data_IF_383489111706
#
_entry.id   IF_383489111706
#
_cell.length_a   1.000
_cell.length_b   1.000
_cell.length_c   1.000
_cell.angle_alpha   90.00
_cell.angle_beta   90.00
_cell.angle_gamma   90.00
#
_symmetry.space_group_name_H-M   'P 1'
#
loop_
_entity.id
_entity.type
_entity.pdbx_description
1 polymer ?
#
# COMPACT_ATOMS: atom_id res chain seq x y z
N UNK A 1 -21.37 11.54 3.63
CA UNK A 1 -21.42 13.10 4.39
C UNK A 1 -20.52 13.76 3.29
N UNK A 2 -21.32 14.97 2.83
CA UNK A 2 -21.25 15.88 1.83
C UNK A 2 -20.34 16.52 2.02
N UNK A 3 -19.69 16.78 3.10
CA UNK A 3 -18.45 17.79 3.73
C UNK A 3 -17.00 17.04 3.17
N UNK A 4 -17.35 15.80 3.30
CA UNK A 4 -15.49 15.13 3.38
C UNK A 4 -15.85 14.47 1.64
N UNK A 5 -16.88 14.18 1.22
CA UNK A 5 -16.95 13.32 -0.28
C UNK A 5 -17.37 14.54 -1.26
N UNK A 6 -16.63 14.39 -2.61
CA UNK A 6 -16.70 15.12 -3.55
C UNK A 6 -18.28 13.94 -4.31
N UNK A 7 -19.21 15.03 -4.94
CA UNK A 7 -20.24 14.04 -5.72
C UNK A 7 -20.10 13.98 -7.37
N UNK A 8 -19.17 14.60 -7.75
CA UNK A 8 -18.42 14.91 -9.40
C UNK A 8 -17.64 14.57 -10.07
N UNK A 9 -16.46 14.05 -8.83
CA UNK A 9 -15.00 13.53 -9.26
C UNK A 9 -14.95 12.38 -10.56
N UNK A 10 -14.01 12.47 -11.61
CA UNK A 10 -14.01 11.45 -12.52
C UNK A 10 -13.35 10.15 -11.53
N UNK A 11 -13.22 9.84 -10.18
CA UNK A 11 -12.73 8.70 -9.87
C UNK A 11 -13.84 8.45 -8.66
N UNK A 12 -14.22 7.41 -8.79
CA UNK A 12 -15.42 6.77 -8.50
C UNK A 12 -14.82 5.71 -7.09
N UNK A 13 -15.37 6.20 -6.01
CA UNK A 13 -15.20 5.95 -4.90
C UNK A 13 -16.61 5.33 -4.17
N UNK A 14 -16.64 4.03 -3.37
CA UNK A 14 -17.76 2.99 -3.32
C UNK A 14 -18.38 2.28 -2.43
N UNK A 15 -18.80 2.00 -1.84
CA UNK A 15 -18.97 0.58 -0.86
C UNK A 15 -18.89 -0.71 -1.56
N UNK A 16 -18.25 -2.01 -0.87
CA UNK A 16 -18.03 -2.58 -1.63
C UNK A 16 -19.36 -3.59 -1.98
N UNK A 17 -19.02 -4.17 -3.11
CA UNK A 17 -20.01 -4.88 -3.63
C UNK A 17 -20.54 -6.61 -3.26
N UNK A 18 -18.98 -6.92 -2.83
CA UNK A 18 -18.89 -8.59 -2.06
C UNK A 18 -19.32 -7.77 -0.24
N UNK A 19 -20.04 -9.10 0.44
CA UNK A 19 -20.65 -8.89 1.37
C UNK A 19 -20.27 -10.46 2.00
N UNK A 20 -18.67 -10.59 2.58
CA UNK A 20 -17.99 -11.59 3.19
C UNK A 20 -18.78 -11.91 5.08
N UNK A 21 -18.83 -12.73 4.77
CA UNK A 21 -19.32 -12.80 6.29
C UNK A 21 -17.98 -12.89 7.04
N UNK A 22 -17.20 -13.58 6.93
CA UNK A 22 -16.13 -13.08 7.36
C UNK A 22 -15.19 -11.43 8.08
N UNK A 23 -16.12 -11.18 6.93
CA UNK A 23 -15.41 -9.30 7.10
C UNK A 23 -16.43 -8.61 8.18
N UNK A 24 -17.67 -9.09 8.08
CA UNK A 24 -18.70 -8.99 9.35
C UNK A 24 -18.49 -9.63 10.79
N UNK A 25 -17.75 -11.08 10.83
CA UNK A 25 -17.44 -11.43 12.33
C UNK A 25 -16.14 -10.55 12.56
N UNK A 26 -15.37 -9.96 11.56
CA UNK A 26 -14.08 -9.12 12.17
C UNK A 26 -14.62 -7.49 12.89
N UNK A 27 -15.81 -7.39 11.95
CA UNK A 27 -16.22 -5.63 13.00
C UNK A 27 -17.37 -6.03 13.80
N UNK A 28 -17.68 -7.10 14.14
CA UNK A 28 -18.68 -7.38 15.17
C UNK A 28 -17.30 -7.77 16.40
N UNK A 29 -16.38 -8.67 16.26
CA UNK A 29 -15.73 -8.71 17.31
C UNK A 29 -14.82 -7.78 17.82
N UNK A 30 -14.50 -6.77 16.56
CA UNK A 30 -14.02 -5.58 16.72
C UNK A 30 -14.71 -4.52 17.59
N UNK A 31 -15.89 -4.08 17.12
CA UNK A 31 -16.80 -3.79 17.65
C UNK A 31 -17.16 -3.84 19.17
N UNK A 32 -16.15 -4.88 20.01
CA UNK A 32 -16.08 -5.23 21.70
C UNK A 32 -15.21 -4.62 22.04
N UNK A 33 -14.05 -4.25 21.33
CA UNK A 33 -13.01 -3.51 21.84
C UNK A 33 -13.12 -1.88 21.18
N UNK A 34 -13.42 -1.71 20.31
CA UNK A 34 -13.53 -0.34 19.41
C UNK A 34 -14.89 0.05 19.20
N UNK A 35 -15.30 1.15 19.12
CA UNK A 35 -16.11 2.45 18.36
C UNK A 35 -15.81 1.35 16.87
N UNK A 36 -17.25 1.30 16.22
CA UNK A 36 -17.67 0.93 14.55
C UNK A 36 -17.44 2.84 13.74
N UNK A 37 -17.00 2.04 12.61
CA UNK A 37 -16.81 3.04 12.01
C UNK A 37 -17.16 2.89 10.30
N UNK A 38 -18.39 3.57 10.02
CA UNK A 38 -18.60 3.49 8.63
C UNK A 38 -18.32 4.35 7.50
N UNK A 39 -16.96 5.11 8.26
CA UNK A 39 -16.70 6.10 7.12
C UNK A 39 -15.32 6.59 7.36
N UNK A 40 -13.91 5.68 7.05
CA UNK A 40 -13.07 6.57 7.58
C UNK A 40 -12.14 7.40 6.97
N UNK A 41 -13.16 7.91 5.95
CA UNK A 41 -12.94 9.18 5.41
C UNK A 41 -13.35 10.63 5.41
N UNK A 42 -14.28 10.48 6.55
CA UNK A 42 -15.23 11.46 7.06
C UNK A 42 -14.39 12.20 8.61
N UNK A 43 -15.19 12.76 9.03
CA UNK A 43 -14.13 13.37 10.12
C UNK A 43 -13.69 13.00 11.23
N UNK A 44 -13.89 11.81 11.09
CA UNK A 44 -13.45 10.72 11.96
C UNK A 44 -12.78 9.35 11.40
N UNK A 45 -11.64 8.90 11.90
CA UNK A 45 -11.05 7.85 11.26
C UNK A 45 -10.89 6.90 12.38
N UNK A 46 -10.92 6.66 13.29
CA UNK A 46 -10.87 5.92 14.19
C UNK A 46 -12.19 5.36 14.52
N UNK A 47 -12.05 3.82 14.53
CA UNK A 47 -12.67 2.50 14.31
C UNK A 47 -12.25 1.64 13.75
N UNK A 48 -13.22 0.77 13.61
CA UNK A 48 -13.47 -1.18 13.03
C UNK A 48 -14.87 -0.86 11.99
N UNK A 49 -14.48 -0.88 10.98
CA UNK A 49 -15.20 -0.81 9.66
C UNK A 49 -15.23 -1.77 8.41
N UNK A 50 -15.89 -1.64 7.61
CA UNK A 50 -15.56 -1.99 6.37
C UNK A 50 -14.70 -1.01 4.86
N UNK A 51 -14.20 -1.05 4.64
CA UNK A 51 -13.21 -0.28 3.79
C UNK A 51 -14.39 0.34 2.48
N UNK A 52 -14.32 1.30 2.24
CA UNK A 52 -14.51 2.46 0.76
C UNK A 52 -13.81 1.89 -0.26
N UNK A 53 -14.07 1.63 -1.67
CA UNK A 53 -13.22 1.14 -2.26
C UNK A 53 -13.50 2.04 -3.97
N UNK A 54 -12.18 1.97 -4.39
CA UNK A 54 -11.97 3.24 -5.61
C UNK A 54 -12.26 2.00 -7.09
N UNK A 55 -13.80 1.74 -6.69
CA UNK A 55 -14.43 0.55 -7.90
C UNK A 55 -15.74 1.56 -8.60
N UNK A 56 -15.85 0.93 -9.68
CA UNK A 56 -16.93 1.93 -10.46
C UNK A 56 -18.11 0.42 -11.05
N UNK A 57 -18.62 -0.43 -10.63
CA UNK A 57 -19.59 -1.15 -10.77
C UNK A 57 -18.70 -2.43 -10.98
N UNK A 58 -18.32 -2.40 -9.81
CA UNK A 58 -17.65 -3.74 -9.18
C UNK A 58 -16.32 -4.03 -9.76
N UNK A 59 -15.82 -2.88 -10.56
CA UNK A 59 -14.34 -3.20 -11.07
C UNK A 59 -13.19 -1.82 -11.22
N UNK A 60 -12.31 -2.07 -11.00
CA UNK A 60 -11.19 -1.14 -10.49
C UNK A 60 -11.47 0.00 -11.12
N UNK A 61 -11.53 1.29 -10.39
CA UNK A 61 -11.55 2.58 -11.15
C UNK A 61 -9.91 2.92 -11.03
N UNK A 62 -9.50 2.46 -11.65
CA UNK A 62 -7.66 4.06 -11.13
C UNK A 62 -7.69 4.91 -11.92
N UNK A 63 -7.10 5.60 -11.64
CA UNK A 63 -6.37 6.80 -12.14
C UNK A 63 -6.09 6.43 -13.75
N UNK A 64 -5.81 5.87 -14.03
CA UNK A 64 -5.79 5.82 -15.60
C UNK A 64 -7.38 5.50 -16.06
N UNK A 65 -8.09 4.86 -15.48
CA UNK A 65 -9.72 4.33 -15.87
C UNK A 65 -10.43 6.29 -15.90
N UNK A 66 -9.94 6.65 -14.51
CA UNK A 66 -10.87 7.23 -14.11
C UNK A 66 -10.40 9.09 -14.74
N UNK A 67 -8.77 9.26 -15.38
CA UNK A 67 -8.46 10.67 -15.83
C UNK A 67 -8.02 10.65 -16.84
N UNK A 68 -7.13 8.84 -17.36
CA UNK A 68 -6.34 8.61 -18.71
C UNK A 68 -7.48 8.49 -19.76
N UNK A 69 -7.85 7.59 -19.34
CA UNK A 69 -8.71 6.92 -20.60
C UNK A 69 -10.38 8.01 -21.52
N UNK A 70 -10.74 9.14 -20.14
CA UNK A 70 -11.33 9.70 -20.94
C UNK A 70 -10.69 11.09 -22.17
N UNK A 71 -9.35 11.27 -21.43
CA UNK A 71 -8.51 12.60 -21.78
C UNK A 71 -7.81 11.91 -23.31
N UNK A 72 -7.31 10.41 -23.72
CA UNK A 72 -6.61 9.84 -24.70
C UNK A 72 -7.14 10.25 -26.12
N UNK A 73 -8.15 10.64 -26.66
CA UNK A 73 -8.37 11.40 -27.56
C UNK A 73 -8.02 13.10 -27.52
N UNK A 74 -7.34 13.46 -26.66
CA UNK A 74 -7.38 15.31 -26.45
C UNK A 74 -6.45 15.22 -27.72
N UNK A 75 -6.45 16.08 -28.31
CA UNK A 75 -4.98 16.41 -29.24
C UNK A 75 -3.56 17.10 -29.13
N UNK A 76 -4.26 17.41 -27.46
CA UNK A 76 -3.11 18.44 -27.07
C UNK A 76 -2.59 16.93 -26.29
N UNK A 77 -2.85 15.72 -26.03
CA UNK A 77 -2.10 14.87 -24.86
C UNK A 77 -1.25 14.15 -25.86
N UNK A 78 -0.22 13.85 -25.28
CA UNK A 78 0.44 12.79 -25.97
C UNK A 78 1.03 11.61 -25.16
N UNK A 79 1.06 10.59 -24.86
CA UNK A 79 1.64 9.21 -24.13
C UNK A 79 2.38 8.26 -24.61
N UNK A 80 3.58 8.48 -24.00
CA UNK A 80 4.53 7.79 -24.52
C UNK A 80 4.82 6.44 -23.54
N UNK A 81 3.77 5.32 -23.77
CA UNK A 81 4.41 3.91 -23.14
C UNK A 81 6.35 3.57 -23.28
N UNK A 82 6.58 2.44 -22.53
CA UNK A 82 8.07 2.03 -22.67
C UNK A 82 8.84 3.12 -23.04
N UNK A 83 8.64 3.92 -22.30
CA UNK A 83 9.57 5.30 -22.26
C UNK A 83 10.59 5.55 -20.43
N UNK A 84 11.94 5.21 -20.86
CA UNK A 84 12.24 5.54 -19.52
C UNK A 84 12.47 6.86 -19.56
N UNK A 85 12.60 7.68 -18.43
CA UNK A 85 13.29 8.64 -17.92
C UNK A 85 14.77 8.67 -17.53
N UNK A 86 15.21 9.47 -17.70
CA UNK A 86 16.88 8.87 -17.85
C UNK A 86 17.04 10.65 -16.55
N UNK A 87 16.90 11.53 -17.04
CA UNK A 87 17.19 13.16 -16.43
C UNK A 87 16.72 14.44 -17.20
N UNK A 88 16.37 14.71 -16.15
CA UNK A 88 16.09 16.62 -16.43
C UNK A 88 16.94 17.28 -16.74
N UNK A 89 17.27 18.03 -17.67
CA UNK A 89 18.26 18.97 -18.72
C UNK A 89 18.15 20.70 -18.09
N UNK A 90 19.09 21.22 -17.34
CA UNK A 90 18.79 22.42 -17.05
C UNK A 90 19.38 23.70 -17.54
N UNK A 91 19.17 24.64 -17.48
CA UNK A 91 19.78 25.89 -17.86
C UNK A 91 19.63 26.73 -16.80
N UNK A 92 20.86 27.31 -16.21
CA UNK A 92 20.98 28.32 -15.36
C UNK A 92 19.72 28.02 -14.13
N UNK A 93 19.79 26.95 -13.99
CA UNK A 93 18.44 26.54 -13.09
C UNK A 93 17.03 26.37 -13.06
N UNK A 94 17.23 26.42 -14.32
CA UNK A 94 15.81 26.49 -15.28
C UNK A 94 15.47 24.91 -15.68
N UNK A 95 14.56 23.99 -15.53
CA UNK A 95 14.14 23.19 -16.17
C UNK A 95 14.09 23.35 -17.39
N UNK A 96 14.70 22.28 -18.76
CA UNK A 96 14.31 23.09 -20.24
C UNK A 96 13.93 21.89 -20.89
N UNK A 97 14.15 20.28 -20.66
CA UNK A 97 13.89 19.63 -21.48
C UNK A 97 14.17 18.07 -20.73
N UNK A 98 13.75 17.12 -21.05
CA UNK A 98 13.63 15.20 -20.48
C UNK A 98 14.56 14.65 -20.87
N UNK A 99 15.30 14.18 -20.61
CA UNK A 99 16.00 13.23 -21.56
C UNK A 99 15.56 11.44 -21.45
N UNK A 100 14.92 11.10 -22.36
CA UNK A 100 14.48 9.60 -22.15
C UNK A 100 15.16 8.61 -23.33
N UNK A 101 14.39 7.31 -22.96
CA UNK A 101 14.95 6.66 -23.83
C UNK A 101 13.38 5.36 -24.06
N UNK A 102 12.64 5.69 -25.33
CA UNK A 102 11.79 4.71 -25.82
C UNK A 102 12.06 3.82 -26.86
N UNK A 103 11.99 2.14 -26.77
CA UNK A 103 12.20 1.55 -27.44
C UNK A 103 13.85 1.49 -28.22
N UNK A 104 14.68 1.46 -27.28
CA UNK A 104 16.07 1.91 -27.29
C UNK A 104 17.03 2.92 -28.09
N UNK A 105 15.85 4.17 -28.06
CA UNK A 105 16.41 5.26 -28.96
C UNK A 105 16.32 6.36 -28.05
N UNK A 106 17.27 7.35 -27.72
CA UNK A 106 17.09 8.32 -27.21
C UNK A 106 17.12 9.29 -27.63
N UNK A 107 15.72 10.27 -27.06
CA UNK A 107 14.86 11.15 -27.56
C UNK A 107 15.10 12.39 -25.91
N UNK A 108 15.41 13.66 -26.71
CA UNK A 108 14.75 15.20 -25.99
C UNK A 108 13.78 15.82 -25.72
N UNK A 109 13.10 15.79 -25.16
CA UNK A 109 11.63 16.08 -25.14
C UNK A 109 11.63 17.51 -24.42
N UNK A 110 11.30 18.92 -24.98
CA UNK A 110 11.42 20.17 -24.71
C UNK A 110 10.69 20.43 -23.74
N UNK A 111 10.36 21.17 -22.74
CA UNK A 111 9.60 21.84 -22.01
C UNK A 111 9.06 23.26 -22.63
N UNK A 112 7.63 23.99 -22.86
CA UNK A 112 7.20 25.14 -22.79
C UNK A 112 7.51 25.55 -21.87
N UNK A 113 6.84 25.62 -20.88
CA UNK A 113 6.33 25.86 -19.54
C UNK A 113 7.28 25.44 -18.48
N UNK A 114 6.75 24.27 -18.14
CA UNK A 114 7.01 22.90 -16.80
C UNK A 114 7.10 21.62 -17.03
N UNK A 115 8.44 21.23 -16.23
CA UNK A 115 8.14 19.82 -15.81
C UNK A 115 7.36 19.28 -14.71
N UNK A 116 6.21 18.43 -15.33
CA UNK A 116 5.90 17.63 -13.75
C UNK A 116 6.65 16.34 -13.49
N UNK A 117 7.21 16.33 -12.05
CA UNK A 117 8.30 15.48 -12.10
C UNK A 117 7.13 14.24 -10.78
N UNK A 118 6.45 13.50 -11.71
CA UNK A 118 5.30 12.34 -10.78
C UNK A 118 6.01 11.05 -10.61
N UNK A 119 7.48 11.00 -10.43
CA UNK A 119 7.68 9.38 -9.95
C UNK A 119 7.46 8.44 -9.17
N UNK A 120 6.84 9.17 -8.35
CA UNK A 120 6.40 9.00 -6.85
C UNK A 120 7.67 8.87 -5.91
N UNK A 121 7.65 7.58 -4.94
CA UNK A 121 8.74 7.72 -4.10
C UNK A 121 9.88 7.44 -4.24
N UNK A 122 9.93 6.57 -5.58
CA UNK A 122 11.13 5.98 -5.94
C UNK A 122 12.07 6.03 -7.19
N UNK A 123 11.04 6.54 -8.39
CA UNK A 123 11.72 7.20 -9.84
C UNK A 123 11.87 9.14 -8.91
N UNK A 124 10.93 9.22 -8.35
CA UNK A 124 11.46 11.07 -8.61
C UNK A 124 12.67 11.69 -7.93
N UNK A 125 13.28 10.79 -6.79
CA UNK A 125 14.67 11.10 -6.20
C UNK A 125 15.40 10.52 -7.06
N UNK A 126 15.50 9.49 -7.67
CA UNK A 126 16.48 8.82 -8.62
C UNK A 126 16.54 9.55 -9.64
N UNK A 127 15.31 10.29 -10.27
CA UNK A 127 15.76 11.21 -11.72
C UNK A 127 16.08 12.68 -11.26
N UNK A 128 16.28 12.95 -10.22
CA UNK A 128 16.82 14.35 -9.49
C UNK A 128 18.17 14.01 -9.25
N UNK A 129 18.34 12.47 -8.89
CA UNK A 129 19.69 12.81 -8.49
C UNK A 129 20.89 12.44 -9.65
N UNK A 130 20.26 11.76 -10.67
CA UNK A 130 20.80 11.60 -12.12
C UNK A 130 21.13 12.85 -12.72
N UNK A 131 19.98 13.73 -12.62
CA UNK A 131 20.23 15.41 -12.72
C UNK A 131 21.03 16.27 -12.21
N UNK A 132 21.42 15.84 -11.39
CA UNK A 132 22.91 16.77 -10.29
C UNK A 132 21.61 17.27 -9.18
N UNK A 133 21.00 16.95 -8.81
CA UNK A 133 20.04 17.37 -7.74
C UNK A 133 19.98 16.70 -6.69
N UNK A 134 20.66 16.70 -5.29
CA UNK A 134 20.72 15.57 -4.37
C UNK A 134 22.15 16.15 -3.42
N UNK A 135 22.33 15.36 -2.93
CA UNK A 135 23.61 15.63 -1.75
C UNK A 135 24.66 15.35 -2.68
N UNK A 136 25.60 17.03 -2.46
CA UNK A 136 27.05 17.07 -3.27
C UNK A 136 28.29 15.59 -3.58
N UNK A 137 28.27 15.49 -2.40
CA UNK A 137 29.46 14.36 -2.01
C UNK A 137 28.89 12.59 -2.59
N UNK A 138 27.73 12.60 -2.31
CA UNK A 138 26.84 11.43 -2.85
C UNK A 138 27.31 11.71 -4.66
N UNK A 139 26.45 12.36 -5.14
CA UNK A 139 26.38 12.55 -6.54
C UNK A 139 27.91 12.45 -7.30
N UNK A 140 29.00 13.64 -6.31
CA UNK A 140 30.46 13.42 -6.89
C UNK A 140 30.90 11.86 -7.10
N UNK A 141 30.56 11.26 -5.87
CA UNK A 141 31.09 9.57 -5.83
C UNK A 141 30.31 8.88 -7.06
N UNK A 142 29.51 9.52 -7.83
CA UNK A 142 28.86 8.69 -9.22
C UNK A 142 29.09 9.70 -10.10
N UNK A 143 30.17 10.42 -10.04
CA UNK A 143 30.76 10.91 -11.35
C UNK A 143 29.93 12.03 -11.96
N UNK A 144 28.70 12.70 -11.00
CA UNK A 144 27.92 13.15 -11.49
C UNK A 144 27.78 15.18 -10.88
N UNK A 145 28.21 15.90 -11.80
CA UNK A 145 28.09 17.08 -11.80
C UNK A 145 26.74 17.60 -10.43
N UNK A 146 27.41 18.49 -9.43
CA UNK A 146 26.33 18.83 -8.74
C UNK A 146 25.57 19.97 -9.07
N UNK A 147 24.38 20.34 -9.38
CA UNK A 147 23.96 21.53 -10.11
C UNK A 147 23.28 21.76 -8.67
N UNK A 148 22.70 21.43 -8.04
CA UNK A 148 22.59 22.05 -6.66
C UNK A 148 22.37 20.80 -5.94
N UNK A 149 23.29 21.43 -4.71
CA UNK A 149 23.32 20.48 -3.22
C UNK A 149 21.70 20.70 -2.51
N UNK A 150 21.27 19.17 -2.54
CA UNK A 150 19.58 19.34 -1.91
C UNK A 150 19.92 18.01 -1.18
N UNK A 151 19.92 18.36 -0.02
CA UNK A 151 20.53 16.99 0.51
C UNK A 151 19.28 16.19 1.24
N UNK A 152 17.88 16.66 0.92
CA UNK A 152 17.07 15.88 1.06
C UNK A 152 16.43 14.85 -0.32
N UNK A 153 17.05 14.96 -1.16
CA UNK A 153 16.71 14.30 -1.85
C UNK A 153 17.17 12.83 -1.74
N UNK A 154 16.05 11.90 -1.86
CA UNK A 154 16.61 10.69 -1.78
C UNK A 154 16.48 10.43 0.10
N UNK A 155 16.62 11.16 0.69
CA UNK A 155 16.71 10.89 1.92
C UNK A 155 14.78 10.73 2.71
N UNK A 156 14.64 10.49 4.29
CA UNK A 156 13.39 10.76 4.73
C UNK A 156 12.77 9.59 3.79
N UNK A 157 12.85 8.41 3.44
CA UNK A 157 11.66 7.53 3.11
C UNK A 157 10.99 7.16 4.40
N UNK A 158 9.72 7.17 4.43
CA UNK A 158 8.73 6.58 5.39
C UNK A 158 7.76 5.78 4.47
N UNK A 159 7.81 4.43 5.15
CA UNK A 159 6.74 3.83 4.83
C UNK A 159 5.81 2.42 5.79
N UNK A 160 4.95 2.24 5.67
CA UNK A 160 4.00 1.38 6.71
C UNK A 160 4.74 0.24 6.98
N UNK A 161 5.45 -0.60 7.42
CA UNK A 161 5.47 -1.79 8.01
C UNK A 161 4.44 -2.66 8.95
N UNK A 162 3.96 -3.62 8.45
CA UNK A 162 3.09 -4.44 8.13
C UNK A 162 3.77 -5.94 8.51
N UNK A 163 2.57 -6.46 9.77
CA UNK A 163 3.13 -7.43 10.27
C UNK A 163 1.71 -8.35 10.14
N UNK A 164 1.82 -9.74 9.07
CA UNK A 164 0.58 -10.36 8.99
C UNK A 164 0.47 -11.79 9.79
N UNK A 165 -1.11 -11.93 10.34
CA UNK A 165 -1.44 -12.99 10.74
C UNK A 165 -2.18 -14.20 9.95
N UNK A 166 -2.32 -15.68 9.89
CA UNK A 166 -2.97 -15.63 8.88
C UNK A 166 -3.17 -16.75 8.95
N UNK A 167 -4.99 -17.31 9.16
CA UNK A 167 -5.73 -18.19 9.64
C UNK A 167 -6.05 -18.98 8.68
N UNK A 168 -5.88 -20.65 8.85
CA UNK A 168 -6.58 -21.67 8.28
C UNK A 168 -8.31 -22.13 8.25
N UNK A 169 -9.17 -21.83 7.87
CA UNK A 169 -10.38 -22.18 8.01
C UNK A 169 -11.09 -22.72 6.53
N UNK A 170 -11.82 -23.69 6.62
CA UNK A 170 -12.14 -24.35 5.19
C UNK A 170 -13.63 -24.10 5.18
N UNK A 171 -13.63 -22.81 4.75
CA UNK A 171 -15.28 -22.40 4.18
C UNK A 171 -15.51 -22.36 2.91
N UNK A 172 -16.28 -22.08 2.60
CA UNK A 172 -16.23 -21.86 0.87
C UNK A 172 -16.46 -20.18 0.85
N UNK A 173 -16.92 -19.26 1.79
CA UNK A 173 -16.42 -17.71 1.73
C UNK A 173 -15.35 -17.25 1.96
N UNK A 174 -14.46 -17.91 1.86
CA UNK A 174 -13.23 -17.55 1.76
C UNK A 174 -12.46 -17.77 0.89
N UNK A 175 -12.00 -16.83 -0.15
CA UNK A 175 -10.61 -16.87 -1.20
C UNK A 175 -9.30 -17.55 -0.92
N UNK A 176 -9.06 -18.53 -2.10
CA UNK A 176 -7.99 -19.55 -2.51
C UNK A 176 -6.98 -19.14 -3.80
N UNK A 177 -5.98 -19.77 -3.83
CA UNK A 177 -5.75 -19.55 -5.25
C UNK A 177 -6.05 -20.75 -5.67
N UNK A 178 -6.81 -20.97 -7.12
CA UNK A 178 -7.46 -22.20 -8.05
C UNK A 178 -6.00 -23.32 -7.75
N UNK A 179 -7.27 -24.50 -7.70
CA UNK A 179 -6.72 -25.70 -7.20
C UNK A 179 -5.13 -25.76 -6.22
N UNK A 180 -5.77 -24.66 -5.40
CA UNK A 180 -4.67 -25.03 -4.14
C UNK A 180 -6.50 -25.06 -2.96
N UNK A 181 -7.25 -24.88 -3.49
CA UNK A 181 -8.81 -25.13 -2.51
C UNK A 181 -9.67 -25.70 -3.53
N UNK A 182 -10.32 -26.89 -3.15
CA UNK A 182 -11.09 -27.66 -3.39
C UNK A 182 -12.42 -26.75 -3.68
N UNK A 183 -12.65 -25.89 -2.47
CA UNK A 183 -14.10 -25.56 -2.32
C UNK A 183 -13.78 -24.29 -3.60
N UNK A 184 -12.92 -23.21 -3.20
CA UNK A 184 -12.62 -22.14 -4.10
C UNK A 184 -12.66 -22.71 -5.90
N UNK A 185 -12.27 -23.51 -5.95
CA UNK A 185 -12.39 -24.04 -7.44
C UNK A 185 -13.20 -24.59 -7.85
N UNK A 186 -14.33 -25.29 -7.16
CA UNK A 186 -15.17 -25.41 -7.58
C UNK A 186 -16.37 -23.91 -7.44
N UNK A 187 -16.63 -23.14 -6.78
CA UNK A 187 -17.14 -22.08 -6.60
C UNK A 187 -17.05 -20.77 -7.77
N UNK A 188 -15.32 -20.57 -7.76
CA UNK A 188 -14.77 -19.58 -8.87
C UNK A 188 -15.75 -19.56 -10.23
N UNK A 189 -16.21 -20.37 -10.69
CA UNK A 189 -16.97 -20.24 -12.13
C UNK A 189 -18.10 -19.69 -12.12
N UNK A 190 -19.04 -20.11 -10.77
CA UNK A 190 -19.82 -19.93 -10.47
C UNK A 190 -20.30 -18.46 -10.23
N UNK A 191 -19.26 -17.88 -9.49
CA UNK A 191 -18.78 -16.23 -8.81
C UNK A 191 -18.65 -15.73 -10.05
N UNK A 192 -17.43 -16.07 -10.95
CA UNK A 192 -17.70 -15.67 -12.46
C UNK A 192 -18.77 -15.14 -13.18
N UNK A 193 -19.58 -16.58 -13.52
CA UNK A 193 -20.83 -15.66 -13.78
C UNK A 193 -21.55 -14.47 -13.58
N UNK A 194 -21.62 -14.35 -11.63
CA UNK A 194 -22.57 -13.14 -11.20
C UNK A 194 -21.59 -12.25 -11.23
N UNK A 195 -19.84 -12.17 -11.36
CA UNK A 195 -19.34 -10.67 -11.77
C UNK A 195 -19.51 -10.49 -12.97
N UNK A 196 -19.66 -11.34 -13.86
CA UNK A 196 -20.12 -10.96 -15.28
C UNK A 196 -21.57 -10.24 -15.91
N UNK A 197 -22.66 -10.92 -15.27
CA UNK A 197 -23.87 -10.75 -15.57
C UNK A 197 -24.57 -9.61 -14.62
N UNK A 198 -24.13 -9.52 -13.18
CA UNK A 198 -24.91 -8.70 -12.21
C UNK A 198 -23.72 -7.73 -11.69
N UNK A 199 -22.23 -8.00 -11.83
CA UNK A 199 -21.42 -6.97 -11.43
C UNK A 199 -21.25 -7.03 -9.71
N UNK A 200 -21.26 -8.71 -9.39
CA UNK A 200 -21.52 -9.08 -7.59
C UNK A 200 -20.57 -10.27 -7.84
N UNK A 201 -20.28 -10.20 -6.36
CA UNK A 201 -20.02 -11.49 -6.24
C UNK A 201 -18.52 -11.47 -5.76
N UNK A 202 -17.93 -12.38 -5.28
CA UNK A 202 -16.55 -12.81 -4.89
C UNK A 202 -15.80 -11.95 -5.78
N UNK A 203 -15.60 -11.48 -7.26
CA UNK A 203 -14.72 -11.13 -7.95
C UNK A 203 -14.66 -9.21 -8.29
N UNK A 204 -15.96 -9.36 -7.37
CA UNK A 204 -15.89 -7.73 -6.96
C UNK A 204 -15.13 -7.40 -5.85
N UNK A 205 -14.47 -8.51 -4.47
CA UNK A 205 -13.79 -7.95 -3.96
C UNK A 205 -12.23 -7.52 -3.72
N UNK A 206 -12.00 -6.06 -3.22
CA UNK A 206 -10.16 -6.30 -2.86
C UNK A 206 -9.43 -6.96 -1.89
N UNK A 207 -10.25 -8.27 -1.60
CA UNK A 207 -9.52 -9.07 -0.86
C UNK A 207 -9.82 -8.47 0.81
N UNK A 208 -9.04 -6.67 1.47
CA UNK A 208 -8.94 -6.30 2.88
C UNK A 208 -10.45 -5.57 2.27
N UNK A 209 -11.21 -6.29 2.80
CA UNK A 209 -12.48 -5.60 3.03
C UNK A 209 -12.80 -4.41 3.82
N UNK A 210 -12.50 -5.55 5.23
CA UNK A 210 -12.39 -4.49 6.50
C UNK A 210 -10.95 -4.53 6.64
N UNK A 211 -11.24 -3.28 8.38
CA UNK A 211 -10.24 -2.97 8.98
C UNK A 211 -10.69 -2.30 10.42
N UNK A 212 -9.31 -1.43 10.41
CA UNK A 212 -9.45 -0.82 11.92
C UNK A 212 -8.71 0.30 11.76
N UNK A 213 -8.97 1.56 12.16
CA UNK A 213 -7.81 2.38 12.49
C UNK A 213 -7.97 2.98 14.09
N UNK A 214 -6.96 2.76 14.49
CA UNK A 214 -7.23 1.77 16.48
C UNK A 214 -5.66 3.24 16.77
N UNK A 215 -5.66 3.36 17.90
CA UNK A 215 -4.97 4.07 18.78
C UNK A 215 -3.83 2.89 19.76
N UNK A 216 -2.90 3.15 19.50
CA UNK A 216 -2.01 2.03 20.49
C UNK A 216 -1.98 2.06 22.03
N UNK A 217 -2.33 3.93 22.15
CA UNK A 217 -2.48 4.62 23.35
C UNK A 217 -3.59 5.15 23.18
N UNK A 218 -4.33 5.05 24.29
CA UNK A 218 -5.60 6.20 24.19
C UNK A 218 -5.29 7.66 24.53
N UNK A 219 -4.20 7.59 24.83
CA UNK A 219 -3.85 9.46 25.03
C UNK A 219 -3.77 10.26 23.74
N UNK A 220 -3.39 9.46 22.82
CA UNK A 220 -3.03 9.60 20.73
C UNK A 220 -4.19 10.33 20.69
N UNK A 221 -4.32 11.96 20.15
CA UNK A 221 -5.27 12.13 19.02
C UNK A 221 -5.63 11.80 18.25
N UNK A 222 -5.00 10.61 17.64
CA UNK A 222 -5.29 10.30 16.17
C UNK A 222 -4.76 8.37 15.95
N UNK A 223 -5.31 7.83 15.12
CA UNK A 223 -4.67 6.28 15.28
C UNK A 223 -3.22 6.88 15.27
N UNK A 224 -2.72 5.43 15.79
CA UNK A 224 -1.27 5.32 14.64
C UNK A 224 -0.76 3.82 14.17
N UNK A 225 -2.27 3.11 14.45
CA UNK A 225 -2.23 1.60 13.96
C UNK A 225 -3.38 1.77 12.27
N UNK A 226 -3.29 0.66 11.97
CA UNK A 226 -4.16 0.35 10.88
C UNK A 226 -4.16 -1.27 10.90
N UNK A 227 -5.28 -1.94 10.96
CA UNK A 227 -5.35 -2.90 10.92
C UNK A 227 -6.24 -3.29 9.18
N UNK A 228 -5.59 -4.61 8.49
CA UNK A 228 -6.47 -4.70 7.18
C UNK A 228 -6.81 -6.60 7.68
N UNK A 229 -8.40 -6.56 7.26
CA UNK A 229 -8.81 -7.88 7.64
C UNK A 229 -9.09 -8.18 6.16
N UNK A 230 -8.46 -9.34 5.64
CA UNK A 230 -7.90 -10.13 4.26
C UNK A 230 -9.27 -11.45 4.53
N UNK A 231 -10.10 -11.22 3.26
CA UNK A 231 -11.04 -12.72 3.30
C UNK A 231 -10.16 -13.82 2.50
N UNK A 232 -8.79 -14.18 2.72
CA UNK A 232 -7.78 -15.16 1.83
C UNK A 232 -6.59 -15.12 3.17
N UNK A 233 -6.09 -16.02 2.81
CA UNK A 233 -4.56 -16.46 3.54
C UNK A 233 -3.66 -15.54 2.73
N UNK A 234 -2.82 -14.66 3.24
CA UNK A 234 -1.51 -14.16 2.82
C UNK A 234 -0.05 -14.51 3.42
N UNK A 235 0.57 -15.03 3.04
CA UNK A 235 2.36 -15.31 3.58
C UNK A 235 2.98 -15.08 2.98
N UNK A 236 3.74 -13.87 3.54
CA UNK A 236 5.28 -13.47 3.14
C UNK A 236 4.19 -12.33 1.22
N UNK A 237 3.66 -11.46 2.11
CA UNK A 237 2.90 -10.93 0.95
C UNK A 237 2.96 -11.34 -0.64
N UNK A 238 1.91 -12.58 -0.28
CA UNK A 238 1.54 -13.27 -1.47
C UNK A 238 2.95 -14.25 -2.22
N UNK A 239 3.92 -13.77 -2.06
CA UNK A 239 5.01 -14.48 -2.78
C UNK A 239 5.41 -16.15 -1.98
N UNK A 240 5.17 -16.49 -0.69
CA UNK A 240 5.21 -17.79 -0.47
C UNK A 240 2.98 -18.39 -0.94
N UNK A 241 3.20 -19.53 -1.56
CA UNK A 241 1.92 -19.94 -1.63
C UNK A 241 1.31 -21.06 -0.61
N UNK A 242 0.05 -20.77 -0.40
CA UNK A 242 -1.01 -21.19 0.56
C UNK A 242 -1.89 -21.82 0.27
N UNK A 243 -1.89 -23.14 0.96
CA UNK A 243 -3.01 -24.42 0.55
C UNK A 243 -4.21 -24.08 1.67
N UNK A 244 -5.09 -24.49 1.05
CA UNK A 244 -6.55 -24.01 1.46
C UNK A 244 -7.16 -22.73 1.64
N UNK A 245 -8.13 -22.46 2.07
CA UNK A 245 -8.54 -21.61 2.66
C UNK A 245 -8.64 -20.55 3.97
N UNK A 246 -9.14 -19.79 4.41
CA UNK A 246 -8.47 -18.69 5.33
C UNK A 246 -8.50 -17.38 4.76
N UNK A 247 -8.77 -16.77 6.37
CA UNK A 247 -8.42 -15.14 6.30
C UNK A 247 -6.98 -14.93 7.12
N UNK A 248 -6.28 -13.55 6.77
CA UNK A 248 -5.31 -13.14 7.34
C UNK A 248 -5.80 -11.86 8.49
N UNK A 249 -5.65 -11.17 9.23
CA UNK A 249 -5.35 -9.88 9.80
C UNK A 249 -3.64 -9.14 9.80
N UNK A 250 -3.92 -8.23 9.09
CA UNK A 250 -2.12 -7.04 8.88
C UNK A 250 -2.59 -6.02 10.36
N UNK A 251 -1.40 -6.07 10.68
CA UNK A 251 -0.97 -4.73 11.82
C UNK A 251 -0.10 -3.98 10.99
N UNK A 252 -0.44 -3.01 10.62
CA UNK A 252 0.56 -1.65 10.01
C UNK A 252 0.62 -0.39 11.11
N UNK A 253 1.90 -0.28 11.44
CA UNK A 253 2.42 1.45 12.11
C UNK A 253 2.33 2.52 10.87
N UNK A 254 1.29 3.26 11.64
CA UNK A 254 1.25 4.59 10.10
C UNK A 254 1.90 5.80 10.72
N UNK A 255 2.78 5.79 11.70
CA UNK A 255 3.42 7.02 11.82
C UNK A 255 4.62 6.34 12.19
N UNK A 256 5.57 5.95 11.39
CA UNK A 256 7.12 6.01 11.52
C UNK A 256 7.85 6.93 11.99
N UNK A 257 8.78 6.70 13.25
CA UNK A 257 9.44 7.70 13.39
C UNK A 257 11.02 6.88 12.48
N UNK A 258 11.03 6.05 12.34
CA UNK A 258 12.02 5.15 11.47
C UNK A 258 12.51 5.84 9.85
N UNK A 259 13.30 6.25 9.66
CA UNK A 259 13.18 6.67 7.95
C UNK A 259 14.11 6.31 6.97
N UNK A 260 14.31 5.79 6.17
CA UNK A 260 14.74 5.76 5.12
C UNK A 260 15.79 6.06 3.81
N UNK A 261 16.35 5.49 2.65
CA UNK A 261 16.86 6.19 1.72
C UNK A 261 16.36 5.65 0.72
N UNK A 262 16.41 6.30 -0.48
CA UNK A 262 16.38 5.94 -1.97
C UNK A 262 17.29 6.49 -2.49
N UNK A 263 18.59 5.74 -3.05
CA UNK A 263 19.72 6.17 -4.03
C UNK A 263 20.06 5.64 -5.17
N UNK A 264 20.53 6.31 -6.27
CA UNK A 264 20.80 5.62 -7.37
C UNK A 264 22.08 4.54 -6.96
N UNK A 265 22.33 3.47 -7.69
CA UNK A 265 23.09 2.51 -7.82
C UNK A 265 24.11 2.77 -8.40
N UNK A 266 23.61 3.73 -9.95
CA UNK A 266 24.38 3.92 -10.95
C UNK A 266 24.23 5.20 -11.58
N UNK A 267 24.66 5.69 -12.42
CA UNK A 267 24.54 6.55 -13.58
C UNK A 267 23.22 6.39 -14.73
N UNK A 268 23.23 4.43 -15.01
CA UNK A 268 22.32 3.83 -15.75
C UNK A 268 20.86 4.31 -15.35
N UNK A 269 19.49 4.41 -15.97
CA UNK A 269 18.42 4.66 -15.52
C UNK A 269 17.71 3.38 -15.55
N UNK A 270 18.15 2.21 -16.21
CA UNK A 270 17.70 0.68 -16.44
C UNK A 270 18.19 0.00 -15.11
N UNK A 271 19.11 0.66 -13.92
CA UNK A 271 19.71 -0.08 -12.90
C UNK A 271 18.51 0.29 -11.49
N UNK A 272 18.45 -0.60 -11.08
CA UNK A 272 17.25 -0.43 -9.94
C UNK A 272 17.96 0.19 -8.91
N UNK A 273 17.12 1.34 -8.08
CA UNK A 273 17.69 2.11 -7.19
C UNK A 273 18.17 1.11 -5.77
N UNK A 274 18.85 1.92 -5.15
CA UNK A 274 19.27 1.14 -3.96
C UNK A 274 18.01 1.52 -2.72
N UNK A 275 17.33 0.70 -2.58
CA UNK A 275 15.96 1.28 -1.39
C UNK A 275 16.30 0.68 -0.40
N UNK A 276 16.66 1.16 1.23
CA UNK A 276 16.74 0.94 2.21
C UNK A 276 15.38 1.43 3.00
N UNK A 277 14.45 1.11 3.41
CA UNK A 277 13.59 1.45 4.64
C UNK A 277 13.76 2.00 6.12
N UNK A 278 15.05 1.41 6.33
CA UNK A 278 15.26 1.36 7.69
C UNK A 278 14.48 0.80 8.58
N UNK A 279 13.87 -0.05 8.50
CA UNK A 279 12.45 -0.07 9.70
C UNK A 279 12.64 -0.52 11.08
N UNK A 280 11.96 -0.40 11.41
CA UNK A 280 12.36 -0.49 13.32
C UNK A 280 13.90 0.05 13.93
N UNK A 281 14.25 1.42 12.99
CA UNK A 281 15.47 1.38 13.31
C UNK A 281 15.18 2.43 14.64
N UNK A 282 14.35 2.94 15.01
CA UNK A 282 13.30 3.37 16.28
C UNK A 282 13.24 2.78 17.18
N UNK A 283 12.90 2.31 18.50
CA UNK A 283 12.91 0.92 19.07
C UNK A 283 10.73 1.85 19.54
N UNK A 284 11.08 3.06 19.54
CA UNK A 284 9.12 3.53 19.63
C UNK A 284 8.33 2.89 18.76
N UNK A 285 8.85 2.49 17.35
CA UNK A 285 8.80 1.77 16.66
C UNK A 285 8.22 0.72 16.74
N UNK A 286 9.28 -0.30 17.06
CA UNK A 286 8.90 -1.58 17.59
C UNK A 286 7.84 -2.05 18.79
N UNK A 287 7.79 -0.65 20.08
CA UNK A 287 6.60 -0.97 21.15
C UNK A 287 5.56 -0.74 20.31
N UNK A 288 5.51 -0.01 19.48
CA UNK A 288 3.99 0.60 18.67
C UNK A 288 3.53 -0.61 17.74
N UNK A 289 4.38 -1.15 17.37
CA UNK A 289 4.02 -2.71 16.64
C UNK A 289 3.89 -3.67 17.63
N UNK A 290 4.29 -4.42 18.44
CA UNK A 290 3.82 -4.93 19.90
C UNK A 290 2.71 -4.87 20.16
N UNK A 291 2.36 -3.69 20.73
CA UNK A 291 1.04 -2.85 21.11
C UNK A 291 0.63 -3.06 20.16
N UNK A 292 0.19 -3.30 18.72
CA UNK A 292 -0.44 -3.59 17.57
C UNK A 292 -0.99 -4.80 17.49
N UNK A 293 0.63 -5.46 17.65
CA UNK A 293 0.20 -7.29 17.43
C UNK A 293 -1.08 -7.86 18.67
N UNK A 294 -0.54 -7.13 19.80
CA UNK A 294 -1.86 -6.95 20.87
C UNK A 294 -3.15 -7.05 20.81
N UNK A 295 -3.54 -5.81 19.81
CA UNK A 295 -4.97 -5.42 19.90
C UNK A 295 -4.88 -6.43 18.52
N UNK A 296 -4.77 -6.07 17.80
CA UNK A 296 -5.00 -7.52 16.58
C UNK A 296 -5.61 -8.61 16.94
N UNK A 297 -4.46 -9.34 17.94
CA UNK A 297 -4.66 -10.71 18.13
C UNK A 297 -5.78 -10.62 19.31
N UNK A 298 -6.51 -9.59 20.15
CA UNK A 298 -7.53 -9.25 20.93
C UNK A 298 -9.00 -9.41 20.23
N UNK A 299 -9.01 -8.54 18.77
CA UNK A 299 -9.94 -9.14 17.90
C UNK A 299 -10.35 -10.19 17.26
N UNK A 300 -9.06 -10.80 17.05
CA UNK A 300 -9.22 -12.08 16.31
C UNK A 300 -9.25 -13.04 17.68
N UNK A 301 -9.41 -12.97 18.57
CA UNK A 301 -9.76 -13.82 19.83
C UNK A 301 -10.73 -13.69 20.62
N UNK A 302 -11.47 -12.84 19.78
CA UNK A 302 -12.72 -12.50 20.37
C UNK A 302 -14.24 -13.03 19.49
N UNK A 303 -15.12 -13.70 19.82
CA UNK A 303 -16.56 -14.19 19.26
C UNK A 303 -16.96 -12.72 18.34
N UNK A 304 -17.83 -13.56 17.10
CA UNK A 304 -17.20 -14.84 16.05
C UNK A 304 -16.38 -15.12 15.95
N UNK A 305 -15.20 -14.26 16.16
CA UNK A 305 -13.66 -14.75 14.86
C UNK A 305 -12.74 -16.00 15.87
N UNK A 306 -12.61 -15.69 17.09
CA UNK A 306 -12.18 -16.79 18.01
C UNK A 306 -12.59 -18.17 18.11
N UNK A 307 -13.67 -18.79 17.25
CA UNK A 307 -14.06 -19.83 16.60
C UNK A 307 -12.91 -20.98 15.84
N UNK A 308 -13.03 -19.73 15.04
CA UNK A 308 -11.75 -19.82 14.22
C UNK A 308 -10.54 -19.40 13.88
N UNK A 309 -10.00 -19.15 15.11
CA UNK A 309 -9.12 -18.70 15.56
C UNK A 309 -7.61 -19.81 15.55
N UNK A 310 -7.38 -20.43 13.75
CA UNK A 310 -6.24 -21.33 13.78
C UNK A 310 -5.25 -20.67 13.58
N UNK A 311 -4.02 -19.99 14.05
CA UNK A 311 -3.14 -18.97 13.60
C UNK A 311 -1.97 -20.13 13.27
N UNK A 312 -1.52 -19.62 11.88
CA UNK A 312 -0.80 -20.74 11.57
C UNK A 312 0.82 -20.82 12.47
N UNK A 313 1.18 -19.63 12.80
CA UNK A 313 2.66 -19.88 13.74
C UNK A 313 1.98 -18.99 15.33
N UNK A 314 1.75 -19.61 15.88
CA UNK A 314 1.00 -18.99 17.25
C UNK A 314 2.53 -18.57 18.08
N UNK A 315 1.95 -17.05 18.80
CA UNK A 315 3.04 -16.08 19.40
C UNK A 315 2.60 -16.44 20.55
N UNK A 316 3.10 -16.41 21.82
CA UNK A 316 2.82 -16.18 23.17
C UNK A 316 2.83 -14.12 22.91
N UNK A 317 1.38 -14.24 23.73
CA UNK A 317 0.81 -12.92 23.45
C UNK A 317 1.52 -12.15 24.31
N UNK A 318 2.05 -12.80 25.58
CA UNK A 318 2.28 -12.13 26.96
C UNK A 318 3.77 -12.03 26.65
N UNK A 319 4.66 -12.71 25.54
CA UNK A 319 6.26 -12.73 25.45
C UNK A 319 6.45 -11.66 24.38
N UNK A 320 7.25 -10.31 25.15
CA UNK A 320 7.50 -9.52 23.92
C UNK A 320 8.82 -9.77 23.18
N UNK A 321 9.48 -10.56 23.98
CA UNK A 321 10.38 -10.97 22.69
C UNK A 321 10.20 -11.92 21.63
N UNK A 322 9.35 -12.67 21.66
CA UNK A 322 8.90 -13.81 20.87
C UNK A 322 8.23 -12.71 19.96
N UNK A 323 7.41 -11.92 20.14
CA UNK A 323 6.34 -10.36 19.36
C UNK A 323 7.65 -9.76 18.78
N UNK A 324 8.37 -9.14 19.21
CA UNK A 324 9.65 -8.90 18.77
C UNK A 324 10.41 -9.71 17.32
N UNK A 325 10.94 -10.64 17.82
CA UNK A 325 11.29 -11.65 16.68
C UNK A 325 10.84 -12.23 15.62
N UNK A 326 9.18 -12.17 15.71
CA UNK A 326 8.63 -12.89 15.24
C UNK A 326 8.45 -11.38 13.79
N UNK A 327 8.33 -10.09 13.93
CA UNK A 327 7.88 -8.71 13.90
C UNK A 327 9.19 -8.95 12.89
N UNK A 328 10.33 -8.56 13.29
CA UNK A 328 11.67 -8.44 12.98
C UNK A 328 11.92 -9.42 11.69
N UNK A 329 11.22 -10.56 12.16
CA UNK A 329 11.64 -11.86 10.89
C UNK A 329 10.35 -11.75 9.55
N UNK A 330 9.40 -11.32 10.00
CA UNK A 330 8.21 -11.45 8.64
C UNK A 330 7.70 -10.27 8.51
N UNK A 331 8.01 -9.04 9.05
CA UNK A 331 7.43 -7.50 9.00
C UNK A 331 7.97 -6.97 7.49
N UNK A 332 7.09 -6.60 6.62
CA UNK A 332 7.79 -6.14 5.39
C UNK A 332 6.56 -4.67 4.67
N UNK A 333 6.39 -4.25 3.96
CA UNK A 333 6.33 -3.22 3.55
C UNK A 333 4.55 -3.36 2.84
N UNK A 334 3.52 -2.10 3.17
CA UNK A 334 2.33 -2.81 3.07
C UNK A 334 2.64 -1.81 1.41
N UNK A 335 3.36 -1.04 1.09
CA UNK A 335 3.02 -0.47 -0.25
C UNK A 335 2.96 0.82 -0.38
N UNK A 336 3.35 1.27 0.92
CA UNK A 336 2.76 3.03 1.27
C UNK A 336 4.18 4.00 1.01
N UNK A 337 5.17 3.92 0.61
CA UNK A 337 5.94 5.00 0.17
C UNK A 337 6.10 6.31 0.19
N UNK A 338 6.65 7.07 1.08
CA UNK A 338 6.57 8.25 0.82
C UNK A 338 7.66 9.17 1.42
N UNK A 339 7.98 10.61 1.18
CA UNK A 339 8.90 11.21 1.98
C UNK A 339 10.09 11.60 0.99
N UNK A 340 10.42 10.86 -0.03
CA UNK A 340 12.13 10.76 -0.39
C UNK A 340 12.49 12.35 -1.27
N UNK A 341 11.42 12.97 -1.58
CA UNK A 341 11.55 14.57 -2.03
C UNK A 341 11.06 15.56 -0.95
N UNK A 342 11.07 15.42 0.26
CA UNK A 342 10.82 16.39 1.23
C UNK A 342 11.33 17.69 0.83
N UNK A 343 11.08 18.76 1.11
CA UNK A 343 11.35 20.08 0.63
C UNK A 343 11.43 20.47 2.32
#
# INVERSE_FOLDING_TARGET
>A
DDQYHGQNGPLNVAQLRHDNPFTRYFVEAGSKHHKTNNDFNGSDQEGVGVYQVTQKNGKRCSAAVAYLNPAKQRKNLTIMTDTVVDKINFKNLTAVSVKCTTKNKVNELHAKKEILLCGGAYGSPTILQRSGIGNESFLQSHNIECLLDLKGVGENLQDHIDYITSHRVDSWELFAKPFKSLKFTMRAPFELIKFVLASKGMWTSNLAEGGAFIKSDENLEVPDLQLHFTVGMVEDHGRTEMWGNGFSCHVCLLRPKSVGTVKIASTNPDDDPLIDPNYLSDDEDMEVMIKGYRKMMEIMNTEPLAQFNNVRNPINIDDDKAIESAIRARSDTIYHPVGTCKM
#
